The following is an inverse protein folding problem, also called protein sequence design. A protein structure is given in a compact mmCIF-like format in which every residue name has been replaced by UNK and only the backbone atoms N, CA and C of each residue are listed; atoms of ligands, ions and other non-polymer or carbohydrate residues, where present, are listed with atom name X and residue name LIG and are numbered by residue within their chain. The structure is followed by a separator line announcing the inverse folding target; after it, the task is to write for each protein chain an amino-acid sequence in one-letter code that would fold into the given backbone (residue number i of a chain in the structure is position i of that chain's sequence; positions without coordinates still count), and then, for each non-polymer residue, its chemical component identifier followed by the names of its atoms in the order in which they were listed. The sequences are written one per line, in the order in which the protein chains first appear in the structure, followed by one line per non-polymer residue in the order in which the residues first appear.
data_IF_651757336957
#
_entry.id   IF_651757336957
#
_cell.length_a   1.000
_cell.length_b   1.000
_cell.length_c   1.000
_cell.angle_alpha   90.00
_cell.angle_beta   90.00
_cell.angle_gamma   90.00
#
_symmetry.space_group_name_H-M   'P 1'
#
loop_
_entity.id
_entity.type
_entity.pdbx_description
1 polymer ?
#
# COMPACT_ATOMS: atom_id res chain seq x y z
N UNK A 1 -25.11 9.62 -13.90
CA UNK A 1 -24.01 8.70 -13.28
C UNK A 1 -22.77 9.54 -13.95
N UNK A 2 -22.12 9.71 -15.07
CA UNK A 2 -21.03 10.01 -15.74
C UNK A 2 -20.43 11.28 -14.30
N UNK A 3 -21.59 12.71 -14.45
CA UNK A 3 -21.08 13.69 -13.34
C UNK A 3 -21.37 13.25 -12.39
N UNK A 4 -22.24 12.31 -11.51
CA UNK A 4 -21.68 11.92 -10.30
C UNK A 4 -20.41 11.42 -9.87
N UNK A 5 -19.95 10.86 -11.00
CA UNK A 5 -18.33 10.08 -10.48
C UNK A 5 -16.81 11.12 -10.37
N UNK A 6 -17.52 11.87 -11.33
CA UNK A 6 -16.67 13.54 -10.72
C UNK A 6 -16.27 13.97 -9.46
N UNK A 7 -17.83 13.89 -8.47
CA UNK A 7 -17.60 14.06 -6.99
C UNK A 7 -17.16 12.98 -6.23
N UNK A 8 -17.35 11.92 -6.93
CA UNK A 8 -16.46 10.69 -5.78
C UNK A 8 -15.52 10.98 -5.36
N UNK A 9 -15.59 11.58 -3.82
CA UNK A 9 -14.83 11.11 -2.67
C UNK A 9 -15.89 10.68 -1.36
N UNK A 10 -14.97 9.62 -0.41
CA UNK A 10 -15.03 8.62 -0.12
C UNK A 10 -14.48 7.80 0.92
N UNK A 11 -14.47 7.59 1.86
CA UNK A 11 -13.52 6.53 2.36
C UNK A 11 -14.11 5.08 2.42
N UNK A 12 -13.25 4.07 1.91
CA UNK A 12 -13.85 2.79 1.73
C UNK A 12 -13.82 2.53 3.56
N UNK A 13 -14.97 0.99 3.61
CA UNK A 13 -14.79 0.13 4.14
C UNK A 13 -13.60 -0.44 5.14
N UNK A 14 -12.39 -0.24 4.36
CA UNK A 14 -11.35 -0.63 4.85
C UNK A 14 -10.10 0.45 5.15
N UNK A 15 -10.73 1.82 5.06
CA UNK A 15 -10.40 3.24 5.50
C UNK A 15 -9.34 3.58 4.63
N UNK A 16 -9.75 3.62 2.86
CA UNK A 16 -8.90 4.46 1.98
C UNK A 16 -9.67 5.25 1.41
N UNK A 17 -8.78 6.24 1.68
CA UNK A 17 -9.25 7.34 0.81
C UNK A 17 -9.92 7.34 -0.86
N UNK A 18 -10.66 7.44 -1.28
CA UNK A 18 -11.08 6.95 -2.80
C UNK A 18 -11.53 8.51 -3.37
N UNK A 19 -10.64 8.85 -4.59
CA UNK A 19 -11.10 9.97 -5.60
C UNK A 19 -10.82 10.24 -6.95
N UNK A 20 -11.32 11.01 -7.87
CA UNK A 20 -10.69 10.75 -9.00
C UNK A 20 -10.40 12.11 -9.52
N UNK A 21 -9.26 11.86 -10.22
CA UNK A 21 -8.60 13.47 -10.41
C UNK A 21 -9.54 14.02 -12.05
N UNK A 22 -9.38 15.04 -12.52
CA UNK A 22 -10.05 15.73 -13.90
C UNK A 22 -10.01 14.47 -14.77
N UNK A 23 -9.35 13.83 -14.97
CA UNK A 23 -8.85 12.83 -15.90
C UNK A 23 -9.90 11.46 -15.94
N UNK A 24 -10.14 11.55 -14.37
CA UNK A 24 -10.92 9.80 -14.14
C UNK A 24 -9.79 9.35 -13.39
N UNK A 25 -8.76 9.32 -13.43
CA UNK A 25 -7.72 8.58 -12.84
C UNK A 25 -8.01 8.52 -10.85
N UNK A 26 -7.16 7.56 -10.51
CA UNK A 26 -7.06 7.44 -9.22
C UNK A 26 -5.91 7.62 -8.41
N UNK A 27 -5.08 8.58 -7.19
CA UNK A 27 -4.01 8.11 -6.97
C UNK A 27 -3.06 6.43 -7.01
N UNK A 28 -2.81 5.92 -6.89
CA UNK A 28 -2.13 4.47 -6.85
C UNK A 28 -1.44 4.55 -5.32
N UNK A 29 -2.15 3.27 -4.73
CA UNK A 29 -1.77 3.17 -3.47
C UNK A 29 -1.42 1.41 -3.42
N UNK A 30 -0.18 0.97 -3.33
CA UNK A 30 0.05 -0.25 -2.97
C UNK A 30 0.69 -0.75 -1.53
N UNK A 31 0.59 -1.95 -1.12
CA UNK A 31 1.42 -2.48 -0.13
C UNK A 31 2.86 -2.74 -0.28
N UNK A 32 3.24 -2.45 0.37
CA UNK A 32 4.91 -3.44 -0.20
C UNK A 32 4.96 -4.66 0.66
N UNK A 33 5.04 -5.45 -0.03
CA UNK A 33 5.13 -7.62 0.65
C UNK A 33 6.46 -7.53 1.08
N UNK A 34 7.10 -8.20 1.96
CA UNK A 34 8.36 -9.39 2.33
C UNK A 34 7.79 -10.56 1.93
N UNK A 35 8.47 -11.30 1.29
CA UNK A 35 8.40 -13.01 1.51
C UNK A 35 8.78 -13.66 2.57
N UNK A 36 8.46 -13.94 3.55
CA UNK A 36 9.20 -13.93 4.44
C UNK A 36 9.08 -15.89 4.89
N UNK A 37 9.75 -16.46 5.47
CA UNK A 37 9.79 -18.19 5.89
C UNK A 37 8.45 -18.30 7.02
N UNK A 38 7.20 -19.12 6.40
CA UNK A 38 6.41 -19.58 7.58
C UNK A 38 7.09 -20.85 8.11
N UNK A 39 5.85 -20.86 9.75
CA UNK A 39 6.54 -22.05 10.61
C UNK A 39 6.30 -23.17 10.11
N UNK A 40 6.35 -23.73 8.19
CA UNK A 40 6.27 -24.50 8.06
C UNK A 40 7.00 -24.84 6.94
N UNK A 41 7.91 -23.72 5.92
CA UNK A 41 8.66 -23.60 5.30
C UNK A 41 7.82 -23.00 4.35
N UNK A 42 6.57 -23.16 4.17
CA UNK A 42 5.49 -22.02 3.02
C UNK A 42 6.18 -20.50 3.26
N UNK A 43 5.83 -20.20 2.12
CA UNK A 43 6.16 -18.64 1.58
C UNK A 43 5.40 -18.15 2.52
N UNK A 44 5.27 -16.78 2.93
CA UNK A 44 4.45 -15.80 3.62
C UNK A 44 4.63 -14.76 2.75
N UNK A 45 3.34 -13.90 2.63
CA UNK A 45 3.68 -12.30 1.91
C UNK A 45 3.36 -11.54 3.21
N UNK A 46 4.15 -10.69 4.22
CA UNK A 46 3.80 -9.45 5.15
C UNK A 46 4.29 -8.39 4.31
N UNK A 47 2.92 -7.49 4.86
CA UNK A 47 3.08 -6.24 4.57
C UNK A 47 4.27 -5.66 5.54
N UNK A 48 4.90 -4.87 4.93
CA UNK A 48 6.15 -4.29 5.50
C UNK A 48 5.96 -2.93 5.45
N UNK A 49 5.22 -2.24 4.53
CA UNK A 49 4.89 -0.67 4.61
C UNK A 49 4.14 -0.64 3.18
N UNK A 50 4.18 0.58 3.15
CA UNK A 50 2.88 0.85 2.05
C UNK A 50 3.90 2.28 0.27
N UNK A 51 3.39 2.63 -0.19
CA UNK A 51 3.47 3.34 -1.40
C UNK A 51 2.13 4.13 -1.91
N UNK A 52 1.88 5.27 -1.37
CA UNK A 52 0.79 6.17 -1.55
C UNK A 52 1.08 7.72 -2.64
N UNK A 53 0.92 7.22 -3.92
CA UNK A 53 1.38 8.37 -5.23
C UNK A 53 0.67 9.47 -4.73
N UNK A 54 -0.16 9.23 -3.93
CA UNK A 54 -1.30 11.01 -3.59
C UNK A 54 -0.23 12.12 -2.43
N UNK A 55 0.51 11.01 -1.91
CA UNK A 55 1.45 11.63 -0.76
C UNK A 55 3.04 12.33 -1.55
N UNK A 56 3.12 13.63 -0.81
CA UNK A 56 4.49 14.43 -1.85
C UNK A 56 5.62 13.88 -1.83
N UNK A 57 6.35 14.32 -2.90
CA UNK A 57 7.80 13.33 -2.79
C UNK A 57 8.84 13.19 -1.93
N UNK A 58 8.92 12.34 -1.49
CA UNK A 58 9.93 11.71 -0.23
C UNK A 58 8.98 11.16 0.75
N UNK A 59 7.46 11.57 0.29
CA UNK A 59 6.87 10.39 1.71
C UNK A 59 5.86 9.35 0.90
N UNK A 60 6.09 8.73 0.12
CA UNK A 60 5.33 8.25 -0.76
C UNK A 60 5.83 6.95 -0.48
N UNK A 61 7.22 6.36 -0.03
CA UNK A 61 7.49 5.41 0.29
C UNK A 61 8.21 4.97 1.62
N UNK A 62 6.84 4.19 2.54
CA UNK A 62 7.17 3.65 4.03
C UNK A 62 7.17 2.45 4.40
N UNK A 63 8.48 2.12 4.86
CA UNK A 63 8.54 0.92 5.76
C UNK A 63 8.57 0.72 6.72
N UNK A 64 8.20 -0.37 7.44
CA UNK A 64 8.36 -0.76 8.64
C UNK A 64 9.66 -1.57 8.64
N UNK A 65 10.85 -1.04 9.12
CA UNK A 65 11.76 -1.87 9.27
C UNK A 65 11.76 -3.53 10.02
N UNK A 66 11.04 -2.99 11.00
CA UNK A 66 11.16 -4.55 12.38
C UNK A 66 10.45 -5.21 11.74
N UNK A 67 9.45 -5.09 10.96
CA UNK A 67 8.86 -6.07 10.20
C UNK A 67 9.17 -6.49 9.20
N UNK A 68 10.65 -6.34 8.53
CA UNK A 68 11.49 -6.67 7.15
C UNK A 68 12.06 -8.13 7.64
N UNK A 69 12.24 -8.98 6.91
CA UNK A 69 13.17 -10.38 7.56
C UNK A 69 13.73 -10.55 6.10
N UNK A 70 15.24 -10.15 6.13
CA UNK A 70 16.48 -10.39 5.26
C UNK A 70 16.77 -12.25 5.40
N UNK A 71 17.33 -12.37 3.90
CA UNK A 71 17.88 -13.82 4.13
C UNK A 71 18.84 -14.24 5.41
N UNK A 72 18.26 -15.37 5.61
CA UNK A 72 19.07 -16.22 7.17
C UNK A 72 18.22 -15.64 8.00
N UNK A 73 17.16 -15.22 7.98
CA UNK A 73 16.36 -14.65 8.83
C UNK A 73 16.69 -13.59 10.33
N UNK A 74 17.49 -12.67 9.41
CA UNK A 74 18.09 -11.73 9.76
C UNK A 74 17.37 -10.17 9.86
N UNK A 75 16.69 -9.59 10.60
CA UNK A 75 16.06 -8.68 11.61
C UNK A 75 16.81 -7.30 11.05
N UNK A 76 16.33 -6.59 10.51
CA UNK A 76 16.52 -5.03 10.54
C UNK A 76 16.78 -4.56 12.51
#
# INVERSE_FOLDING_TARGET
VVESLKRVNFTSKFGDHIWFDSTGATAAKYDVVNWQQGLNGQVEFKVVGYYDASLPSGQQFVLNGENIVWAGDKRE
#
